data_IF_535963596430
#
_entry.id   IF_535963596430
#
_cell.length_a   1.000
_cell.length_b   1.000
_cell.length_c   1.000
_cell.angle_alpha   90.00
_cell.angle_beta   90.00
_cell.angle_gamma   90.00
#
_symmetry.space_group_name_H-M   'P 1'
#
loop_
_entity.id
_entity.type
_entity.pdbx_description
1 polymer ?
#
# COMPACT_ATOMS: atom_id res chain seq x y z
N UNK A 1 9.95 13.59 17.11
CA UNK A 1 8.82 14.13 16.68
C UNK A 1 7.28 13.70 17.29
N UNK A 2 7.15 13.57 15.57
CA UNK A 2 5.73 12.79 15.64
C UNK A 2 5.66 11.89 16.64
N UNK A 3 6.61 10.65 16.19
CA UNK A 3 6.62 9.48 16.95
C UNK A 3 6.82 9.54 18.57
N UNK A 4 7.13 10.91 19.49
CA UNK A 4 7.52 10.96 20.01
C UNK A 4 5.94 11.27 21.21
N UNK A 5 5.62 12.48 20.33
CA UNK A 5 3.95 12.44 21.01
C UNK A 5 2.97 11.36 20.97
N UNK A 6 2.82 10.20 19.64
CA UNK A 6 2.62 9.10 19.49
C UNK A 6 2.49 8.14 21.39
N UNK A 7 4.16 7.86 21.49
CA UNK A 7 4.21 8.08 23.04
C UNK A 7 3.61 7.80 24.17
N UNK A 8 3.49 9.64 23.62
CA UNK A 8 2.80 10.03 25.03
C UNK A 8 1.00 10.14 25.17
N UNK A 9 0.60 9.93 23.73
CA UNK A 9 -1.04 9.63 23.97
C UNK A 9 -1.56 8.34 23.51
N UNK A 10 -0.37 7.65 23.52
CA UNK A 10 -0.66 5.80 23.38
C UNK A 10 -0.77 5.68 21.88
N UNK A 11 -0.74 6.19 21.31
CA UNK A 11 -1.49 6.24 19.58
C UNK A 11 -0.79 4.95 19.06
N UNK A 12 -2.18 4.42 18.05
CA UNK A 12 -1.76 2.85 17.48
C UNK A 12 -0.75 3.16 16.31
N UNK A 13 -0.69 4.11 15.63
CA UNK A 13 -0.50 4.49 14.50
C UNK A 13 0.31 6.23 14.48
N UNK A 14 1.13 6.38 13.54
CA UNK A 14 1.31 7.63 13.13
C UNK A 14 1.33 7.76 11.40
N UNK A 15 0.63 8.58 11.25
CA UNK A 15 0.74 8.58 9.36
C UNK A 15 1.42 10.15 9.08
N UNK A 16 2.08 10.63 8.03
CA UNK A 16 2.23 11.62 7.90
C UNK A 16 2.23 12.03 6.34
N UNK A 17 1.38 12.93 5.70
CA UNK A 17 1.61 13.23 4.64
C UNK A 17 3.18 14.47 3.97
N UNK A 18 3.29 14.01 2.82
CA UNK A 18 4.22 15.38 2.44
C UNK A 18 3.56 16.57 1.58
N UNK A 19 3.83 17.95 1.69
CA UNK A 19 3.78 18.90 1.61
C UNK A 19 2.74 18.88 0.28
N UNK A 20 2.78 18.39 -0.52
CA UNK A 20 2.09 18.31 -2.11
C UNK A 20 0.99 17.46 -2.09
N UNK A 21 0.86 16.69 -0.93
CA UNK A 21 -0.54 15.60 -0.31
C UNK A 21 -0.76 14.56 -1.13
N UNK A 22 0.22 13.91 -1.91
CA UNK A 22 0.37 12.78 -2.93
C UNK A 22 1.26 11.52 -2.02
N UNK A 23 2.13 11.55 -1.40
CA UNK A 23 2.51 10.32 -0.36
C UNK A 23 1.79 10.03 1.15
N UNK A 24 1.94 9.15 1.39
CA UNK A 24 1.63 8.93 2.96
C UNK A 24 2.96 7.95 3.23
N UNK A 25 3.69 8.46 4.65
CA UNK A 25 4.68 8.10 5.56
C UNK A 25 3.58 7.54 6.50
N UNK A 26 4.18 6.37 7.20
CA UNK A 26 3.99 5.97 8.42
C UNK A 26 4.28 5.09 9.37
N UNK A 27 4.44 4.93 10.55
CA UNK A 27 5.04 4.06 11.59
C UNK A 27 3.95 3.44 12.46
N UNK A 28 4.51 2.28 13.12
CA UNK A 28 3.11 1.70 13.79
C UNK A 28 4.21 0.58 14.85
N UNK A 29 3.38 0.03 15.63
CA UNK A 29 4.68 -0.74 16.87
C UNK A 29 4.76 -1.66 16.30
N UNK A 30 6.07 -2.30 16.35
CA UNK A 30 6.25 -3.74 15.75
C UNK A 30 5.71 -4.78 17.02
N UNK A 31 6.22 -6.09 16.70
CA UNK A 31 5.74 -7.13 17.99
C UNK A 31 6.55 -7.09 19.48
N UNK A 32 7.22 -6.19 19.60
CA UNK A 32 8.40 -5.75 20.81
C UNK A 32 7.59 -4.73 21.53
N UNK A 33 6.34 -4.03 20.52
CA UNK A 33 5.92 -2.58 21.01
C UNK A 33 7.03 -1.26 20.91
N UNK A 34 7.89 -1.52 19.95
CA UNK A 34 8.57 -0.87 19.32
C UNK A 34 8.51 0.18 18.36
N UNK A 35 8.79 1.47 18.16
CA UNK A 35 7.77 1.93 16.92
C UNK A 35 9.05 1.59 15.91
N UNK A 36 8.47 1.68 14.50
CA UNK A 36 9.23 1.21 13.39
C UNK A 36 8.43 2.09 12.08
N UNK A 37 9.58 2.58 11.50
CA UNK A 37 8.93 3.23 10.05
C UNK A 37 8.35 1.75 8.62
N UNK A 38 7.63 1.81 8.28
CA UNK A 38 7.01 1.53 7.28
C UNK A 38 8.11 1.97 6.24
N UNK A 39 8.19 1.38 4.85
CA UNK A 39 8.30 1.72 4.23
C UNK A 39 7.65 1.89 3.15
N UNK A 40 7.53 2.10 1.79
CA UNK A 40 6.64 2.92 0.61
C UNK A 40 6.41 1.14 -0.15
N UNK A 41 7.00 0.28 -0.16
CA UNK A 41 7.43 -0.85 -0.84
C UNK A 41 5.79 -1.73 0.44
N UNK A 42 6.53 -1.85 1.55
CA UNK A 42 5.31 -2.59 2.78
C UNK A 42 3.95 -1.59 2.58
N UNK A 43 4.21 -0.53 2.94
CA UNK A 43 2.88 0.73 2.57
C UNK A 43 1.84 -0.06 1.41
N UNK A 44 2.46 0.46 0.59
CA UNK A 44 1.27 -0.50 -0.72
C UNK A 44 0.99 -1.90 -1.12
N UNK A 45 1.88 -2.54 -0.17
CA UNK A 45 1.60 -4.14 -0.07
C UNK A 45 0.36 -4.54 0.63
N UNK A 46 0.36 -3.55 1.98
CA UNK A 46 -0.74 -3.37 3.11
C UNK A 46 -1.52 -3.07 2.58
N UNK A 47 -1.70 -1.77 1.45
CA UNK A 47 -2.92 -1.48 1.25
C UNK A 47 -3.32 -2.32 0.03
N UNK A 48 -3.09 -2.75 -0.65
CA UNK A 48 -3.64 -3.95 -1.66
C UNK A 48 -4.20 -5.19 -1.39
N UNK A 49 -3.39 -5.72 -0.41
CA UNK A 49 -3.78 -6.64 0.91
C UNK A 49 -5.09 -6.55 1.71
N UNK A 50 -4.97 -5.51 1.87
CA UNK A 50 -6.34 -5.13 2.69
C UNK A 50 -7.32 -5.00 1.54
N UNK A 51 -7.37 -4.40 0.72
CA UNK A 51 -8.21 -4.00 -0.45
C UNK A 51 -8.75 -5.26 -1.10
N UNK A 52 -7.94 -6.16 -1.53
CA UNK A 52 -8.19 -7.71 -2.30
C UNK A 52 -9.05 -8.22 -0.95
N UNK A 53 -8.18 -8.49 0.14
CA UNK A 53 -9.00 -9.45 1.27
C UNK A 53 -10.59 -8.98 1.52
N UNK A 54 -10.62 -7.63 1.59
CA UNK A 54 -11.74 -6.84 1.97
C UNK A 54 -13.18 -7.13 0.83
N UNK A 55 -12.52 -7.07 -0.36
CA UNK A 55 -13.19 -6.86 -1.64
C UNK A 55 -13.90 -8.23 -1.83
N UNK A 56 -13.38 -9.48 -1.28
CA UNK A 56 -13.20 -10.85 -1.30
C UNK A 56 -14.54 -11.49 -0.59
N UNK A 57 -13.98 -11.14 0.89
CA UNK A 57 -14.78 -11.16 2.27
C UNK A 57 -16.29 -10.62 1.96
N UNK A 58 -16.15 -9.29 1.36
CA UNK A 58 -17.80 -8.72 0.96
C UNK A 58 -18.27 -9.40 -0.52
N UNK A 59 -17.71 -10.16 -0.97
CA UNK A 59 -18.42 -10.81 -2.59
C UNK A 59 -18.39 -9.38 -3.17
N UNK A 60 -17.19 -8.85 -3.35
CA UNK A 60 -17.16 -7.28 -4.02
C UNK A 60 -15.89 -7.36 -5.18
N UNK A 61 -15.00 -8.79 -5.05
CA UNK A 61 -14.46 -8.90 -6.23
C UNK A 61 -14.97 -9.17 -7.56
N UNK A 62 -14.34 -9.03 -8.49
CA UNK A 62 -15.08 -9.55 -10.28
C UNK A 62 -13.95 -9.56 -11.07
N UNK A 63 -14.41 -10.45 -11.48
CA UNK A 63 -13.04 -10.68 -12.55
C UNK A 63 -12.72 -9.63 -13.66
N UNK A 64 -12.83 -8.90 -13.77
CA UNK A 64 -12.62 -8.00 -14.49
C UNK A 64 -11.60 -6.43 -13.55
N UNK A 65 -11.70 -7.18 -12.15
CA UNK A 65 -10.55 -6.28 -11.28
C UNK A 65 -9.37 -6.13 -11.50
N UNK A 66 -8.46 -5.54 -11.68
CA UNK A 66 -7.15 -5.37 -11.86
C UNK A 66 -6.60 -4.39 -10.47
N UNK A 67 -4.78 -4.31 -10.52
CA UNK A 67 -4.02 -3.71 -9.76
C UNK A 67 -2.72 -3.41 -10.68
N UNK A 68 -1.84 -2.07 -10.45
CA UNK A 68 -0.77 -1.41 -10.92
C UNK A 68 -0.21 -1.20 -9.93
N UNK A 69 1.15 -1.88 -9.91
CA UNK A 69 2.58 -1.18 -9.46
C UNK A 69 3.62 -0.95 -10.35
N UNK A 70 4.75 -0.18 -9.77
CA UNK A 70 5.40 -0.07 -10.16
C UNK A 70 6.69 -0.89 -10.71
N UNK A 71 7.21 -1.07 -11.89
CA UNK A 71 8.15 -2.36 -12.16
C UNK A 71 9.12 -2.29 -10.91
N UNK A 72 9.64 -1.48 -9.80
CA UNK A 72 10.57 -1.02 -9.19
C UNK A 72 9.44 -1.51 -7.78
N UNK A 73 8.68 -1.62 -7.49
CA UNK A 73 7.51 -1.73 -6.18
C UNK A 73 7.82 -3.48 -6.07
N UNK A 74 8.12 -3.65 -4.91
CA UNK A 74 7.93 -5.30 -4.46
C UNK A 74 7.27 -6.12 -5.60
N UNK A 75 7.70 -7.84 -5.77
CA UNK A 75 6.95 -8.64 -6.52
C UNK A 75 6.01 -9.83 -5.51
N UNK A 76 6.61 -9.08 -4.28
CA UNK A 76 5.13 -9.91 -3.25
C UNK A 76 4.03 -9.51 -3.37
N UNK A 77 3.53 -8.04 -3.98
CA UNK A 77 2.26 -7.29 -4.48
C UNK A 77 1.91 -8.90 -5.42
N UNK A 78 2.76 -9.14 -6.57
CA UNK A 78 2.30 -10.24 -7.81
C UNK A 78 1.94 -11.33 -7.01
N UNK A 79 2.74 -12.29 -6.25
CA UNK A 79 2.06 -13.52 -5.06
C UNK A 79 0.80 -13.05 -4.73
N UNK A 80 0.47 -11.77 -4.01
CA UNK A 80 -0.75 -11.64 -3.60
C UNK A 80 -2.10 -11.66 -4.80
N UNK A 81 -1.49 -11.04 -5.85
CA UNK A 81 -2.88 -10.86 -6.72
C UNK A 81 -2.77 -12.34 -7.73
N UNK A 82 -1.87 -12.94 -7.85
CA UNK A 82 -1.70 -14.49 -8.41
C UNK A 82 -2.04 -15.43 -7.80
N UNK A 83 -1.93 -15.35 -6.60
CA UNK A 83 -3.08 -16.27 -5.04
C UNK A 83 -4.31 -16.20 -5.54
N UNK A 84 -5.01 -14.55 -4.90
CA UNK A 84 -6.15 -14.07 -5.55
C UNK A 84 -7.15 -14.10 -6.80
N UNK A 85 -6.28 -14.45 -7.99
CA UNK A 85 -6.51 -14.46 -8.98
C UNK A 85 -7.11 -13.37 -9.70
N UNK A 86 -6.15 -12.28 -9.73
CA UNK A 86 -6.31 -10.59 -10.03
C UNK A 86 -5.60 -10.37 -11.19
N UNK A 87 -5.63 -9.65 -11.95
CA UNK A 87 -4.62 -9.34 -12.76
C UNK A 87 -4.19 -8.38 -12.29
N UNK A 88 -2.43 -8.31 -12.61
CA UNK A 88 -1.62 -7.20 -11.71
C UNK A 88 -0.61 -6.91 -12.97
N UNK A 89 -0.84 -5.16 -12.94
CA UNK A 89 0.14 -4.67 -14.46
C UNK A 89 0.98 -3.91 -13.59
N UNK A 90 2.51 -4.32 -14.19
CA UNK A 90 3.55 -3.39 -13.91
C UNK A 90 3.81 -2.11 -14.80
N UNK A 91 4.26 -1.50 -14.53
CA UNK A 91 4.45 0.18 -15.53
C UNK A 91 5.70 0.92 -15.38
N UNK A 92 6.00 1.82 -15.92
CA UNK A 92 7.59 2.41 -15.92
C UNK A 92 6.91 3.29 -13.89
N UNK A 93 8.62 3.65 -13.64
CA UNK A 93 8.44 4.49 -12.48
C UNK A 93 7.69 6.09 -12.56
N UNK A 94 6.54 6.88 -12.06
CA UNK A 94 6.20 7.47 -12.14
C UNK A 94 4.61 7.40 -12.25
N UNK A 95 3.55 8.18 -11.02
CA UNK A 95 2.38 7.67 -11.17
C UNK A 95 1.63 8.09 -12.66
N UNK A 96 1.84 8.76 -13.40
CA UNK A 96 1.56 9.60 -14.73
C UNK A 96 1.38 7.47 -15.79
N UNK A 97 1.95 6.44 -15.19
CA UNK A 97 1.82 5.63 -15.88
C UNK A 97 1.10 4.67 -15.42
N UNK A 98 0.62 4.62 -13.86
CA UNK A 98 -0.43 4.08 -13.55
C UNK A 98 -1.62 4.75 -14.32
N UNK A 99 -1.57 5.83 -14.08
CA UNK A 99 -3.01 6.53 -14.59
C UNK A 99 -3.09 6.47 -16.17
N UNK A 100 -2.33 6.11 -17.01
CA UNK A 100 -2.03 5.78 -18.25
C UNK A 100 -2.31 3.84 -18.19
N UNK A 101 -2.64 3.17 -17.66
CA UNK A 101 -2.87 1.70 -17.36
C UNK A 101 -4.91 2.28 -16.75
N UNK A 102 -4.84 2.83 -15.72
CA UNK A 102 -5.95 2.94 -15.69
C UNK A 102 -7.16 3.45 -17.11
N UNK A 103 -6.45 4.30 -17.69
CA UNK A 103 -7.19 5.23 -18.61
C UNK A 103 -7.31 4.46 -19.92
N UNK A 104 -7.06 3.31 -20.24
CA UNK A 104 -6.46 2.53 -21.62
C UNK A 104 -7.77 0.87 -21.09
N UNK A 105 -8.22 0.66 -19.96
CA UNK A 105 -8.78 0.22 -19.36
C UNK A 105 -10.39 0.63 -18.92
N UNK A 106 -10.57 1.73 -18.88
CA UNK A 106 -11.77 2.56 -19.08
C UNK A 106 -13.16 2.42 -19.67
N UNK A 107 -14.02 1.86 -18.77
CA UNK A 107 -15.23 1.09 -19.38
C UNK A 107 -14.81 -0.37 -19.76
N UNK A 108 -14.14 -0.91 -19.32
CA UNK A 108 -13.34 -2.49 -19.50
C UNK A 108 -13.20 -3.39 -18.43
N UNK A 109 -12.40 -2.29 -17.82
CA UNK A 109 -12.09 -3.09 -16.56
C UNK A 109 -12.08 -2.01 -15.40
N UNK A 110 -12.16 -2.85 -13.83
CA UNK A 110 -12.36 -1.74 -12.70
C UNK A 110 -10.48 -1.96 -12.17
N UNK A 111 -10.19 -1.06 -11.84
CA UNK A 111 -9.09 -0.54 -11.48
C UNK A 111 -9.43 -0.68 -9.83
N UNK A 112 -8.84 -1.25 -8.94
CA UNK A 112 -8.83 -1.29 -7.39
C UNK A 112 -8.16 -0.94 -6.61
N UNK A 113 -6.65 -0.14 -6.80
CA UNK A 113 -6.13 -0.08 -6.45
C UNK A 113 -4.19 0.17 -7.16
N UNK A 114 -3.33 0.66 -6.54
CA UNK A 114 -1.76 0.69 -7.30
C UNK A 114 -0.91 1.81 -6.67
N UNK A 115 0.15 1.12 -6.56
CA UNK A 115 0.95 2.32 -5.94
C UNK A 115 2.50 2.21 -6.26
N UNK A 116 3.19 3.10 -6.00
CA UNK A 116 4.46 3.31 -6.25
C UNK A 116 5.29 2.97 -4.35
N UNK A 117 6.86 2.53 -4.69
CA UNK A 117 7.81 2.31 -3.37
C UNK A 117 8.54 3.34 -2.94
N UNK A 118 7.81 4.45 -3.48
CA UNK A 118 7.88 5.88 -3.17
C UNK A 118 7.16 6.64 -2.55
N UNK A 119 6.38 5.31 -2.06
CA UNK A 119 4.93 5.82 -0.74
C UNK A 119 3.57 6.61 -2.08
N UNK A 120 3.63 6.69 -3.09
CA UNK A 120 2.65 7.25 -3.62
C UNK A 120 1.82 6.37 -3.82
N UNK A 121 0.10 6.24 -3.47
CA UNK A 121 -1.43 5.47 -3.65
C UNK A 121 -2.35 5.70 -4.00
N UNK A 122 -3.30 4.87 -5.11
CA UNK A 122 -4.48 5.45 -5.27
C UNK A 122 -5.18 4.45 -4.79
N UNK A 123 -6.23 4.31 -4.24
CA UNK A 123 -7.44 3.92 -4.02
C UNK A 123 -8.23 4.28 -4.84
N UNK A 124 -9.03 2.99 -6.20
CA UNK A 124 -9.92 3.01 -6.92
C UNK A 124 -9.76 4.36 -8.04
N UNK A 125 -10.49 4.39 -8.47
CA UNK A 125 -10.01 5.58 -10.42
C UNK A 125 -10.82 6.76 -9.87
N UNK A 126 -11.05 7.22 -9.31
CA UNK A 126 -11.93 8.59 -8.80
C UNK A 126 -10.69 9.82 -9.04
N UNK A 127 -10.14 9.74 -9.03
CA UNK A 127 -8.93 10.84 -9.29
C UNK A 127 -7.83 10.18 -10.53
N UNK A 128 -7.14 10.84 -10.95
CA UNK A 128 -5.75 10.08 -11.80
C UNK A 128 -4.40 10.58 -11.36
N UNK A 129 -4.19 10.59 -10.25
CA UNK A 129 -2.56 10.67 -9.26
C UNK A 129 -2.97 10.37 -7.77
N UNK A 130 -2.15 9.83 -7.49
CA UNK A 130 -1.66 10.05 -5.94
C UNK A 130 -2.24 10.60 -5.27
N UNK A 131 -3.40 10.37 -3.66
CA UNK A 131 -3.77 10.83 -2.80
C UNK A 131 -3.42 10.53 -1.45
N UNK A 132 -3.19 11.03 -0.89
CA UNK A 132 -2.43 10.93 0.12
C UNK A 132 -3.50 10.85 1.50
N UNK A 133 -4.45 11.97 1.00
CA UNK A 133 -5.85 12.11 1.70
C UNK A 133 -6.69 11.18 1.83
N UNK A 134 -7.24 10.10 1.29
CA UNK A 134 -7.63 8.82 0.94
C UNK A 134 -6.74 7.85 1.39
N UNK A 135 -5.55 8.10 1.04
CA UNK A 135 -4.86 6.85 1.53
C UNK A 135 -4.79 6.96 3.37
N UNK A 136 -4.48 8.16 3.49
CA UNK A 136 -4.31 8.32 5.30
C UNK A 136 -5.65 7.35 5.58
N UNK A 137 -6.62 7.74 5.22
CA UNK A 137 -8.24 7.55 5.67
C UNK A 137 -8.39 5.66 5.80
N UNK A 138 -7.36 5.09 4.57
CA UNK A 138 -7.55 4.00 4.43
C UNK A 138 -6.52 3.14 5.15
N UNK A 139 -5.62 3.83 5.61
CA UNK A 139 -4.51 3.21 6.38
C UNK A 139 -5.55 3.13 8.39
N UNK A 140 -5.82 4.30 8.42
CA UNK A 140 -6.53 4.57 9.39
C UNK A 140 -8.06 3.24 9.82
N UNK A 141 -8.35 3.21 8.31
CA UNK A 141 -9.42 1.55 8.31
C UNK A 141 -8.57 0.65 8.49
N UNK A 142 -7.07 0.55 7.60
CA UNK A 142 -6.40 -0.87 7.87
C UNK A 142 -6.15 -1.06 9.48
N UNK A 143 -5.84 -0.02 10.09
CA UNK A 143 -5.49 -0.30 11.52
C UNK A 143 -6.50 -0.74 12.23
N UNK A 144 -7.98 0.44 12.04
CA UNK A 144 -8.74 -0.34 13.44
C UNK A 144 -8.72 -1.71 12.86
N UNK A 145 -9.21 -2.32 11.30
CA UNK A 145 -9.45 -3.65 11.13
C UNK A 145 -8.22 -4.92 11.42
N UNK A 146 -7.01 -4.22 11.74
CA UNK A 146 -6.32 -5.14 11.97
C UNK A 146 -6.39 -5.13 13.75
N UNK A 147 -6.17 -4.46 14.70
CA UNK A 147 -7.02 -4.10 15.83
C UNK A 147 -8.35 -4.64 16.31
N UNK A 148 -9.08 -5.22 15.34
CA UNK A 148 -10.28 -5.76 15.82
C UNK A 148 -9.80 -7.34 15.90
N UNK A 149 -8.85 -7.65 14.86
CA UNK A 149 -8.11 -8.92 15.13
C UNK A 149 -7.28 -9.04 16.20
N UNK A 150 -7.27 -8.18 17.16
CA UNK A 150 -5.98 -8.11 17.89
C UNK A 150 -4.78 -8.23 17.29
N UNK A 151 -4.35 -7.69 16.16
CA UNK A 151 -2.74 -7.57 15.71
C UNK A 151 -2.61 -5.71 15.50
N UNK A 152 -1.33 -5.48 15.24
CA UNK A 152 -0.95 -4.29 15.23
C UNK A 152 -0.54 -4.80 13.32
N UNK A 153 -0.46 -3.05 12.73
CA UNK A 153 -0.51 -3.40 11.46
C UNK A 153 1.33 -4.33 10.86
N UNK A 154 1.69 -4.26 11.54
CA UNK A 154 3.73 -4.72 11.92
C UNK A 154 3.11 -6.57 11.35
N UNK A 155 1.88 -6.58 12.64
CA UNK A 155 1.91 -8.14 12.76
C UNK A 155 1.12 -8.68 11.46
N UNK A 156 0.25 -7.62 10.87
CA UNK A 156 -0.35 -8.39 9.85
C UNK A 156 0.67 -8.08 8.23
N UNK A 157 1.40 -7.37 8.17
CA UNK A 157 2.62 -7.50 7.36
C UNK A 157 3.47 -8.68 7.56
N UNK A 158 3.80 -9.25 8.91
CA UNK A 158 4.04 -10.52 9.04
C UNK A 158 3.33 -11.79 8.74
N UNK A 159 2.12 -11.21 8.76
CA UNK A 159 1.20 -12.76 8.32
C UNK A 159 1.23 -12.79 6.44
N UNK A 160 1.21 -11.51 5.87
CA UNK A 160 1.62 -11.13 4.60
C UNK A 160 2.74 -11.87 4.42
N UNK A 161 3.87 -11.91 5.11
CA UNK A 161 4.74 -12.78 4.35
C UNK A 161 5.07 -14.07 5.15
N UNK A 162 4.02 -14.29 5.69
CA UNK A 162 4.02 -15.83 6.08
C UNK A 162 3.31 -16.37 5.10
N UNK A 163 1.58 -16.03 4.38
CA UNK A 163 1.19 -16.60 3.23
C UNK A 163 1.69 -16.40 1.99
N UNK A 164 2.68 -15.82 1.61
CA UNK A 164 2.77 -14.95 0.11
C UNK A 164 4.26 -15.41 -0.35
N UNK A 165 4.92 -15.39 1.23
CA UNK A 165 6.27 -15.29 0.85
C UNK A 165 7.35 -14.19 1.30
N UNK A 166 8.23 -14.38 1.68
CA UNK A 166 9.42 -12.97 2.67
C UNK A 166 10.03 -12.05 1.02
N UNK A 167 9.87 -11.34 1.46
CA UNK A 167 10.48 -9.87 0.74
C UNK A 167 10.91 -8.68 1.49
N UNK A 168 12.56 -8.65 1.39
CA UNK A 168 13.45 -7.44 1.64
C UNK A 168 13.64 -6.49 0.53
N UNK A 169 13.12 -5.82 0.26
CA UNK A 169 13.49 -4.36 -0.56
C UNK A 169 14.52 -3.50 0.07
N UNK A 170 15.32 -3.25 -0.53
CA UNK A 170 16.51 -1.79 -0.29
C UNK A 170 16.55 -0.96 -1.18
N UNK A 171 16.43 0.32 -1.03
CA UNK A 171 16.79 1.54 -2.30
C UNK A 171 18.27 1.57 -1.97
N UNK A 172 18.61 1.27 -3.29
CA UNK A 172 19.60 1.96 -3.41
C UNK A 172 20.04 3.29 -4.29
N UNK A 173 20.31 4.51 -4.00
CA UNK A 173 20.58 5.52 -4.99
C UNK A 173 21.73 5.89 -5.42
N UNK A 174 21.95 6.01 -6.51
CA UNK A 174 23.00 5.96 -7.29
C UNK A 174 23.04 7.39 -8.18
N UNK A 175 23.99 8.26 -7.89
CA UNK A 175 24.17 9.54 -8.26
C UNK A 175 25.09 9.63 -8.84
N UNK A 176 25.27 9.91 -10.29
CA UNK A 176 25.80 10.31 -11.17
C UNK A 176 26.63 11.65 -11.59
N UNK A 177 27.87 11.87 -10.75
CA UNK A 177 28.74 13.09 -11.08
C UNK A 177 28.98 13.36 -12.65
N UNK A 178 28.94 13.98 -13.09
CA UNK A 178 29.55 14.34 -14.67
C UNK A 178 30.85 14.96 -14.41
#
# INVERSE_FOLDING_TARGET
>A
MAIDLAKKIDADIVMASDPDADRVGMACKNDKGEWVLINGNQTCLLFLYYIIKNRIAMGKMKDDDFIVKTIVTTELIKSVADKNHIEMLDCYTGFKWIAREIRLREGKQQYIGGGEESYGFLAEDFVRDKDAVSACTLLAEICAWAKDQGKTLFEVLLDIYVEYGFSKETTVTVSYTH
#
